data_IF_396125980369
#
_entry.id   IF_396125980369
#
_cell.length_a   1.000
_cell.length_b   1.000
_cell.length_c   1.000
_cell.angle_alpha   90.00
_cell.angle_beta   90.00
_cell.angle_gamma   90.00
#
_symmetry.space_group_name_H-M   'P 1'
#
loop_
_entity.id
_entity.type
_entity.pdbx_description
1 polymer ?
#
# COMPACT_ATOMS: atom_id res chain seq x y z
N UNK A 1 11.02 -20.60 -24.42
CA UNK A 1 10.75 -20.59 -22.84
C UNK A 1 10.96 -19.42 -22.29
N UNK A 2 9.26 -19.37 -21.96
CA UNK A 2 8.81 -18.27 -20.89
C UNK A 2 9.05 -18.59 -19.56
N UNK A 3 9.92 -19.65 -19.34
CA UNK A 3 9.81 -20.51 -18.41
C UNK A 3 10.81 -20.30 -17.19
N UNK A 4 10.46 -19.40 -16.12
CA UNK A 4 10.53 -19.63 -14.98
C UNK A 4 10.11 -17.70 -13.89
N UNK A 5 8.89 -17.42 -13.76
CA UNK A 5 9.18 -16.06 -12.83
C UNK A 5 9.56 -16.85 -11.37
N UNK A 6 10.85 -16.18 -11.07
CA UNK A 6 11.70 -16.46 -9.92
C UNK A 6 10.66 -15.26 -8.80
N UNK A 7 10.01 -15.67 -8.16
CA UNK A 7 9.65 -14.98 -6.71
C UNK A 7 10.41 -15.22 -5.63
N UNK A 8 10.83 -14.39 -5.41
CA UNK A 8 11.67 -14.25 -3.79
C UNK A 8 10.97 -13.39 -2.97
N UNK A 9 11.01 -13.80 -2.00
CA UNK A 9 10.43 -13.51 -0.48
C UNK A 9 11.77 -12.41 0.24
N UNK A 10 11.54 -10.96 0.63
CA UNK A 10 12.27 -10.01 1.31
C UNK A 10 11.56 -9.78 2.74
N UNK A 11 12.55 -9.30 3.70
CA UNK A 11 12.13 -8.95 4.95
C UNK A 11 11.16 -7.52 5.10
N UNK A 12 10.64 -7.16 4.02
CA UNK A 12 10.10 -5.48 4.34
C UNK A 12 10.36 -4.83 2.68
N UNK A 13 10.28 -3.49 2.41
CA UNK A 13 10.61 -3.18 0.94
C UNK A 13 11.63 -3.01 1.12
N UNK A 14 12.61 -2.37 1.88
CA UNK A 14 13.89 -2.17 1.77
C UNK A 14 14.87 -2.66 0.92
N UNK A 15 15.24 -4.51 1.11
CA UNK A 15 15.79 -5.57 0.98
C UNK A 15 15.47 -5.30 -0.62
N UNK A 16 13.91 -4.97 -0.87
CA UNK A 16 13.47 -5.82 -1.76
C UNK A 16 13.49 -4.30 -3.38
N UNK A 17 13.70 -3.34 -3.23
CA UNK A 17 14.34 -2.23 -3.55
C UNK A 17 15.66 -1.92 -3.46
N UNK A 18 17.03 -2.53 -3.04
CA UNK A 18 18.26 -2.76 -2.56
C UNK A 18 18.48 -3.89 -3.91
N UNK A 19 17.39 -5.22 -3.82
CA UNK A 19 17.19 -5.96 -5.25
C UNK A 19 17.24 -5.73 -6.51
N UNK A 20 16.25 -4.79 -6.31
CA UNK A 20 15.48 -3.95 -7.61
C UNK A 20 16.81 -3.06 -8.54
N UNK A 21 17.85 -2.41 -7.65
CA UNK A 21 18.12 -1.20 -7.99
C UNK A 21 19.86 -1.84 -8.43
N UNK A 22 19.88 -3.59 -7.75
CA UNK A 22 20.52 -3.95 -8.45
C UNK A 22 20.85 -4.91 -8.88
N UNK A 23 19.76 -5.12 -10.07
CA UNK A 23 19.53 -5.60 -10.85
C UNK A 23 19.19 -7.50 -10.75
N UNK A 24 19.09 -7.02 -9.61
CA UNK A 24 18.82 -9.04 -8.79
C UNK A 24 17.54 -9.36 -9.28
N UNK A 25 16.66 -8.34 -9.60
CA UNK A 25 14.95 -8.67 -9.74
C UNK A 25 14.47 -7.62 -10.24
N UNK A 26 13.62 -8.06 -11.74
CA UNK A 26 13.03 -6.82 -12.62
C UNK A 26 12.21 -5.95 -12.06
N UNK A 27 11.09 -6.51 -11.17
CA UNK A 27 10.55 -5.90 -10.35
C UNK A 27 9.83 -6.57 -8.93
N UNK A 28 9.39 -5.15 -8.48
CA UNK A 28 9.20 -5.72 -6.81
C UNK A 28 7.24 -5.43 -6.79
N UNK A 29 6.92 -6.52 -6.11
CA UNK A 29 5.20 -6.68 -6.24
C UNK A 29 5.25 -6.04 -4.71
N UNK A 30 4.73 -5.03 -4.11
CA UNK A 30 4.53 -3.87 -3.07
C UNK A 30 2.73 -3.37 -3.33
N UNK A 31 2.27 -3.43 -1.68
CA UNK A 31 1.20 -2.36 -1.90
C UNK A 31 1.12 -1.20 -1.89
N UNK A 32 0.39 -0.77 -3.15
CA UNK A 32 0.91 0.50 -3.91
C UNK A 32 0.75 2.03 -3.11
N UNK A 33 0.05 2.13 -1.91
CA UNK A 33 0.48 3.53 -1.02
C UNK A 33 1.88 3.34 -0.32
N UNK A 34 1.81 2.30 0.78
CA UNK A 34 3.24 1.49 1.19
C UNK A 34 4.55 1.72 0.27
N UNK A 35 4.39 0.81 -1.13
CA UNK A 35 5.51 1.29 -1.97
C UNK A 35 5.66 2.51 -2.04
N UNK A 36 5.03 3.78 -2.33
CA UNK A 36 5.20 4.69 -2.24
C UNK A 36 6.60 5.93 -1.48
N UNK A 37 5.41 5.28 -0.51
CA UNK A 37 6.17 6.27 1.01
C UNK A 37 7.54 6.03 1.14
N UNK A 38 7.89 4.58 0.94
CA UNK A 38 9.03 3.85 1.25
C UNK A 38 9.89 4.35 -0.11
N UNK A 39 9.42 4.73 -1.01
CA UNK A 39 10.38 5.32 -2.30
C UNK A 39 10.83 6.66 -2.07
N UNK A 40 9.75 7.17 -1.80
CA UNK A 40 9.88 8.75 -1.03
C UNK A 40 10.70 9.19 -0.25
N UNK A 41 10.72 8.50 1.35
CA UNK A 41 11.17 8.50 1.90
C UNK A 41 12.75 8.05 1.43
N UNK A 42 13.06 7.23 1.35
CA UNK A 42 14.59 6.85 0.32
C UNK A 42 14.90 7.63 -0.26
N UNK A 43 14.42 8.41 -1.27
CA UNK A 43 15.47 9.59 -2.04
C UNK A 43 15.11 8.78 -3.38
N UNK A 44 14.38 7.91 -3.37
CA UNK A 44 14.55 7.08 -5.08
C UNK A 44 13.52 7.26 -5.84
N UNK A 45 12.44 8.26 -5.85
CA UNK A 45 11.66 8.74 -6.86
C UNK A 45 11.71 8.92 -7.68
N UNK A 46 13.13 9.21 -8.57
CA UNK A 46 13.75 9.16 -9.72
C UNK A 46 14.72 7.90 -10.40
N UNK A 47 14.30 6.89 -9.45
CA UNK A 47 15.23 5.60 -9.71
C UNK A 47 14.11 4.61 -9.65
N UNK A 48 12.81 4.22 -9.09
CA UNK A 48 11.69 3.55 -8.72
C UNK A 48 10.39 4.29 -9.25
N UNK A 49 9.86 3.47 -10.16
CA UNK A 49 8.71 4.35 -10.72
C UNK A 49 7.54 3.09 -10.11
N UNK A 50 6.31 3.35 -10.09
CA UNK A 50 5.27 2.59 -10.04
C UNK A 50 4.80 2.16 -11.25
N UNK A 51 3.73 0.81 -11.63
CA UNK A 51 3.59 0.40 -12.82
C UNK A 51 1.94 0.25 -12.49
N UNK A 52 1.25 1.45 -13.73
CA UNK A 52 -0.10 1.33 -13.78
C UNK A 52 -0.78 0.46 -13.81
N UNK A 53 -0.53 -1.29 -14.21
CA UNK A 53 -1.19 -2.51 -13.92
C UNK A 53 -1.23 -2.86 -12.28
N UNK A 54 -2.26 -2.57 -11.76
CA UNK A 54 -2.49 -3.46 -10.74
C UNK A 54 -2.42 -5.08 -10.49
N UNK A 55 -1.92 -6.01 -9.96
CA UNK A 55 -1.50 -7.42 -9.97
C UNK A 55 -2.74 -7.81 -9.40
N UNK A 56 -3.66 -6.72 -8.19
CA UNK A 56 -4.97 -7.53 -7.08
C UNK A 56 -5.22 -6.03 -7.19
N UNK A 57 -6.96 -5.87 -7.30
CA UNK A 57 -7.31 -5.08 -6.31
C UNK A 57 -8.34 -5.64 -5.71
N UNK A 58 -8.40 -4.65 -3.99
CA UNK A 58 -9.34 -5.84 -3.28
C UNK A 58 -9.87 -4.79 -2.35
N UNK A 59 -11.02 -4.62 -1.79
CA UNK A 59 -10.98 -3.94 -0.96
C UNK A 59 -11.06 -3.93 0.68
N UNK A 60 -10.39 -2.57 1.50
CA UNK A 60 -9.87 -2.52 2.18
C UNK A 60 -11.02 -2.79 3.29
N UNK A 61 -10.56 -3.39 4.50
CA UNK A 61 -11.68 -3.72 5.72
C UNK A 61 -10.99 -3.23 7.26
N UNK A 62 -11.73 -2.67 7.94
CA UNK A 62 -11.47 -2.66 9.39
C UNK A 62 -12.11 -3.53 9.89
N UNK A 63 -11.35 -4.32 10.82
CA UNK A 63 -11.75 -5.78 11.62
C UNK A 63 -12.11 -5.51 12.95
N UNK A 64 -12.73 -5.97 13.77
CA UNK A 64 -12.96 -6.25 14.60
C UNK A 64 -12.66 -7.77 15.37
N UNK A 65 -12.19 -7.70 16.46
CA UNK A 65 -12.05 -9.28 17.29
C UNK A 65 -13.03 -9.73 17.26
N UNK A 66 -13.63 -10.92 17.32
CA UNK A 66 -14.87 -11.48 17.50
C UNK A 66 -15.18 -11.37 19.23
N UNK A 67 -13.88 -11.56 20.15
CA UNK A 67 -13.78 -11.70 21.26
C UNK A 67 -13.43 -10.36 21.98
N UNK A 68 -13.45 -9.22 21.23
CA UNK A 68 -13.01 -7.88 21.81
C UNK A 68 -14.53 -7.42 22.15
N UNK A 69 -14.45 -6.82 23.22
CA UNK A 69 -15.71 -5.75 23.73
C UNK A 69 -15.87 -4.53 22.93
N UNK A 70 -15.13 -4.49 22.14
CA UNK A 70 -14.77 -3.18 21.06
C UNK A 70 -15.83 -3.35 19.83
N UNK A 71 -16.43 -4.30 19.87
CA UNK A 71 -16.68 -5.10 18.31
C UNK A 71 -18.49 -4.49 18.50
N UNK A 72 -18.65 -3.76 19.92
CA UNK A 72 -20.08 -3.21 20.27
C UNK A 72 -19.93 -1.73 19.54
N UNK A 73 -18.80 -1.15 19.36
CA UNK A 73 -18.33 -0.04 18.12
C UNK A 73 -18.37 -0.37 16.83
N UNK A 74 -18.44 -1.90 16.07
CA UNK A 74 -18.29 -2.22 14.80
C UNK A 74 -19.43 -1.81 13.81
N UNK A 75 -20.96 -1.11 14.40
CA UNK A 75 -21.95 -0.39 13.95
C UNK A 75 -21.99 1.23 13.48
N UNK A 76 -20.91 1.48 14.97
CA UNK A 76 -20.77 3.02 14.62
C UNK A 76 -19.89 3.56 13.79
N UNK A 77 -18.54 2.28 13.69
CA UNK A 77 -17.54 3.01 13.40
C UNK A 77 -17.65 2.94 11.67
N UNK A 78 -18.51 1.50 10.79
CA UNK A 78 -18.98 1.26 9.72
C UNK A 78 -19.58 2.27 9.54
N UNK A 79 -20.82 2.90 10.03
CA UNK A 79 -21.67 4.46 9.35
C UNK A 79 -20.57 5.81 9.26
N UNK A 80 -19.31 5.49 10.47
CA UNK A 80 -18.81 6.59 9.91
C UNK A 80 -17.86 6.57 8.76
N UNK A 81 -17.44 5.50 8.28
CA UNK A 81 -16.02 4.70 7.25
C UNK A 81 -17.12 5.50 5.97
N UNK A 82 -18.26 4.76 6.26
CA UNK A 82 -19.53 4.72 4.79
C UNK A 82 -19.54 6.37 4.48
N UNK A 83 -20.09 7.45 5.59
CA UNK A 83 -19.76 8.72 5.64
C UNK A 83 -18.91 9.42 4.67
N UNK A 84 -17.78 8.75 5.95
CA UNK A 84 -15.84 9.60 5.24
C UNK A 84 -16.33 8.85 3.27
N UNK A 85 -16.18 7.75 2.97
CA UNK A 85 -16.21 7.09 1.33
C UNK A 85 -16.97 7.84 0.70
N UNK A 86 -18.27 8.77 1.30
CA UNK A 86 -19.21 8.45 0.06
C UNK A 86 -19.06 10.34 0.38
N UNK A 87 -19.15 11.04 1.10
CA UNK A 87 -18.79 12.43 1.00
C UNK A 87 -17.28 12.97 0.15
N UNK A 88 -16.66 12.56 0.02
CA UNK A 88 -15.42 12.81 -1.02
C UNK A 88 -14.00 13.57 0.95
N UNK A 89 -14.57 12.77 2.14
CA UNK A 89 -13.59 13.14 3.07
C UNK A 89 -12.54 12.12 3.15
N UNK A 90 -13.23 11.23 2.35
CA UNK A 90 -12.09 10.12 2.60
C UNK A 90 -10.61 10.77 1.42
N UNK A 91 -11.33 10.42 0.18
CA UNK A 91 -10.25 11.18 -0.47
C UNK A 91 -9.12 12.43 -0.75
N UNK A 92 -9.70 13.57 0.30
CA UNK A 92 -9.34 14.58 0.27
C UNK A 92 -7.97 14.04 1.95
N UNK A 93 -8.75 12.98 2.65
CA UNK A 93 -7.80 12.91 3.58
C UNK A 93 -6.70 11.94 3.34
N UNK A 94 -7.11 10.97 2.41
CA UNK A 94 -6.04 10.38 1.56
C UNK A 94 -4.63 11.22 0.31
N UNK A 95 -5.58 12.34 0.05
CA UNK A 95 -4.29 13.15 -0.58
C UNK A 95 -3.43 14.00 0.47
N UNK A 96 -4.05 14.67 1.31
CA UNK A 96 -3.31 14.99 2.39
C UNK A 96 -2.31 14.41 3.18
N UNK A 97 -2.33 13.28 3.28
CA UNK A 97 -1.75 11.87 3.76
C UNK A 97 -0.42 11.88 2.51
N UNK A 98 -0.57 11.26 1.59
CA UNK A 98 0.28 11.07 0.38
C UNK A 98 1.48 11.97 0.17
N UNK A 99 0.50 13.68 0.13
CA UNK A 99 1.60 14.92 -0.39
C UNK A 99 2.46 15.18 0.76
N UNK A 100 2.84 14.43 2.09
CA UNK A 100 3.21 14.43 3.09
C UNK A 100 4.63 14.02 2.75
N UNK A 101 4.64 12.56 1.70
CA UNK A 101 5.76 11.89 1.06
C UNK A 101 6.47 12.62 0.79
N UNK A 102 6.05 13.46 -0.54
CA UNK A 102 7.37 14.25 -1.54
C UNK A 102 7.52 15.31 -1.21
N UNK A 103 7.70 15.84 0.21
CA UNK A 103 8.77 16.65 1.26
C UNK A 103 9.86 15.96 1.66
#
# INVERSE_FOLDING_TARGET
>A
MRDKLQVTRTKGLKPAFEALLAGDADYVIAGYHPGLAEVSKAGLTDQIVPLDQALLTEEMFVAFSKKSPCRALAPEFGKGITTLTTDGSFDKMLSGATAAWDK
#
